data_IF_727032705502
#
_entry.id   IF_727032705502
#
_cell.length_a   1.000
_cell.length_b   1.000
_cell.length_c   1.000
_cell.angle_alpha   90.00
_cell.angle_beta   90.00
_cell.angle_gamma   90.00
#
_symmetry.space_group_name_H-M   'P 1'
#
loop_
_entity.id
_entity.type
_entity.pdbx_description
1 polymer ?
#
# COMPACT_ATOMS: atom_id res chain seq x y z
N UNK A 1 -1.84 -21.65 -6.50
CA UNK A 1 -2.89 -20.95 -5.66
C UNK A 1 -2.88 -19.69 -5.86
N UNK A 2 -3.71 -18.82 -5.89
CA UNK A 2 -4.00 -17.73 -6.30
C UNK A 2 -3.77 -16.46 -5.08
N UNK A 3 -2.53 -15.78 -4.68
CA UNK A 3 -2.56 -14.75 -3.74
C UNK A 3 -3.63 -14.13 -4.04
N UNK A 4 -4.47 -13.84 -3.37
CA UNK A 4 -5.30 -12.79 -3.55
C UNK A 4 -4.98 -11.70 -2.28
N UNK A 5 -4.88 -10.11 -2.96
CA UNK A 5 -4.74 -9.65 -1.45
C UNK A 5 -6.15 -8.71 -1.31
N UNK A 6 -6.28 -9.25 0.11
CA UNK A 6 -7.95 -8.60 0.21
C UNK A 6 -7.86 -7.05 0.48
N UNK A 7 -9.09 -6.00 0.47
CA UNK A 7 -9.04 -4.67 0.75
C UNK A 7 -8.29 -4.46 1.95
N UNK A 8 -8.61 -4.86 3.09
CA UNK A 8 -8.30 -5.10 4.31
C UNK A 8 -6.52 -4.84 4.03
N UNK A 9 -5.78 -6.03 3.56
CA UNK A 9 -4.83 -6.57 3.49
C UNK A 9 -3.88 -5.02 3.00
N UNK A 10 -4.75 -4.09 1.64
CA UNK A 10 -3.98 -3.55 1.02
C UNK A 10 -4.08 -2.54 2.11
N UNK A 11 -5.39 -2.04 2.78
CA UNK A 11 -5.48 -0.96 3.41
C UNK A 11 -4.50 -0.94 4.59
N UNK A 12 -4.07 -1.70 5.12
CA UNK A 12 -3.09 -2.00 6.20
C UNK A 12 -1.68 -1.52 5.78
N UNK A 13 -1.31 -2.10 4.33
CA UNK A 13 -0.18 -2.16 3.71
C UNK A 13 -0.19 -0.37 3.35
N UNK A 14 -1.00 0.44 3.10
CA UNK A 14 -0.87 1.55 2.58
C UNK A 14 -0.96 2.32 4.07
N UNK A 15 -1.40 2.05 4.86
CA UNK A 15 -1.43 2.40 6.52
C UNK A 15 -0.04 2.84 7.02
N UNK A 16 0.55 1.15 6.91
CA UNK A 16 1.76 1.13 7.30
C UNK A 16 2.64 1.69 6.61
N UNK A 17 2.72 2.33 5.32
CA UNK A 17 3.82 2.86 4.47
C UNK A 17 4.00 3.68 5.06
N UNK A 18 2.64 5.30 5.08
CA UNK A 18 2.25 6.16 5.92
C UNK A 18 2.89 6.47 6.85
N UNK A 19 2.42 5.53 7.99
CA UNK A 19 2.52 5.39 9.50
C UNK A 19 3.57 5.30 10.18
N UNK A 20 4.32 4.61 10.04
CA UNK A 20 5.24 3.60 10.53
C UNK A 20 6.70 4.43 9.75
N UNK A 21 6.54 5.20 9.23
CA UNK A 21 7.86 5.29 8.78
C UNK A 21 9.11 4.84 8.12
N UNK A 22 8.10 3.49 7.69
CA UNK A 22 9.62 2.65 6.98
C UNK A 22 9.50 2.98 5.72
N UNK A 23 10.48 2.48 4.56
CA UNK A 23 10.52 2.59 3.19
C UNK A 23 9.93 1.68 2.55
N UNK A 24 9.22 2.42 1.11
CA UNK A 24 8.55 1.21 0.55
C UNK A 24 9.68 -0.18 0.33
N UNK A 25 10.56 -0.35 -0.31
CA UNK A 25 11.27 -1.57 -0.39
C UNK A 25 11.28 -2.69 0.97
N UNK A 26 11.49 -1.78 2.27
CA UNK A 26 11.67 -2.35 3.52
C UNK A 26 10.39 -2.99 4.06
N UNK A 27 9.17 -1.97 3.83
CA UNK A 27 7.93 -2.58 3.71
C UNK A 27 7.44 -3.56 2.52
N UNK A 28 7.97 -3.71 1.73
CA UNK A 28 7.75 -4.65 0.66
C UNK A 28 7.87 -6.23 1.12
N UNK A 29 8.80 -5.82 1.74
CA UNK A 29 10.01 -7.21 2.02
C UNK A 29 9.35 -8.05 3.09
N UNK A 30 8.93 -6.98 4.07
CA UNK A 30 7.92 -7.44 5.18
C UNK A 30 6.81 -7.74 4.77
N UNK A 31 6.09 -7.32 3.85
CA UNK A 31 4.84 -7.57 3.94
C UNK A 31 4.83 -8.75 2.63
N UNK A 32 6.30 -9.22 2.17
CA UNK A 32 5.82 -10.40 0.98
C UNK A 32 5.19 -9.58 0.00
N UNK A 33 5.06 -8.67 -0.45
CA UNK A 33 4.52 -7.63 -1.53
C UNK A 33 5.48 -7.36 -2.43
N UNK A 34 5.06 -7.49 -3.79
CA UNK A 34 6.15 -6.86 -4.85
C UNK A 34 6.24 -5.39 -4.83
N UNK A 35 7.20 -4.72 -4.96
CA UNK A 35 7.70 -3.07 -4.52
C UNK A 35 6.14 -2.64 -5.49
N UNK A 36 6.40 -2.51 -6.73
CA UNK A 36 5.75 -2.37 -7.71
C UNK A 36 4.42 -2.33 -7.34
N UNK A 37 3.59 -3.38 -7.01
CA UNK A 37 2.57 -3.37 -6.33
C UNK A 37 1.90 -2.82 -5.36
N UNK A 38 3.05 -2.58 -4.61
CA UNK A 38 2.63 -1.69 -3.06
C UNK A 38 2.84 -0.17 -3.57
N UNK A 39 3.47 0.23 -4.41
CA UNK A 39 3.42 1.60 -5.02
C UNK A 39 2.30 1.88 -5.75
N UNK A 40 2.40 0.89 -6.23
CA UNK A 40 0.72 1.15 -7.03
C UNK A 40 -0.11 1.47 -6.18
N UNK A 41 -0.04 1.00 -4.74
CA UNK A 41 -1.42 0.55 -4.22
C UNK A 41 -1.37 2.16 -2.93
N UNK A 42 0.25 2.97 -3.24
CA UNK A 42 -0.11 4.08 -2.32
C UNK A 42 -0.59 5.29 -3.28
N UNK A 43 -0.15 4.96 -4.46
CA UNK A 43 -0.81 5.84 -5.54
C UNK A 43 -1.59 6.17 -5.50
N UNK A 44 -2.41 4.90 -5.72
CA UNK A 44 -4.11 4.94 -5.89
C UNK A 44 -4.80 5.30 -4.74
N UNK A 45 -4.09 5.56 -3.01
CA UNK A 45 -4.93 5.84 -1.89
C UNK A 45 -4.83 6.93 -2.05
N UNK A 46 -3.36 8.02 -2.71
CA UNK A 46 -3.15 9.51 -2.37
C UNK A 46 -4.13 9.73 -3.46
N UNK A 47 -4.08 9.12 -4.61
CA UNK A 47 -5.22 9.94 -5.81
C UNK A 47 -6.66 10.28 -5.20
N UNK A 48 -7.16 8.90 -4.65
CA UNK A 48 -8.41 8.74 -4.20
C UNK A 48 -8.68 9.96 -3.09
N UNK A 49 -7.44 10.27 -2.34
CA UNK A 49 -7.73 11.57 -1.14
C UNK A 49 -7.71 12.73 -1.67
N UNK A 50 -7.04 12.76 -2.63
CA UNK A 50 -6.95 14.09 -3.69
C UNK A 50 -8.49 14.49 -4.21
N UNK A 51 -9.14 13.47 -4.76
CA UNK A 51 -10.37 13.58 -5.16
C UNK A 51 -11.17 13.66 -4.35
N UNK A 52 -11.11 13.12 -3.28
CA UNK A 52 -12.27 13.12 -2.33
C UNK A 52 -11.60 15.11 -1.95
N UNK A 53 -11.08 15.69 -1.79
CA UNK A 53 -10.87 17.17 -1.25
C UNK A 53 -12.15 17.85 -1.93
N UNK A 54 -12.15 17.52 -2.46
CA UNK A 54 -12.98 18.61 -3.47
C UNK A 54 -14.48 18.73 -2.50
#
# INVERSE_FOLDING_TARGET
MAKRYTDEFRRDAVRMATTSGLTRPQLSSDLGVGLSTLNKWIQQHQHDDLMIVI
#
